data_IF_753587898566
#
_entry.id   IF_753587898566
#
_cell.length_a   1.000
_cell.length_b   1.000
_cell.length_c   1.000
_cell.angle_alpha   90.00
_cell.angle_beta   90.00
_cell.angle_gamma   90.00
#
_symmetry.space_group_name_H-M   'P 1'
#
loop_
_entity.id
_entity.type
_entity.pdbx_description
1 polymer ?
#
# COMPACT_ATOMS: atom_id res chain seq x y z
N UNK A 1 -7.27 -15.42 -14.36
CA UNK A 1 -7.51 -15.30 -12.75
C UNK A 1 -8.92 -14.49 -12.37
N UNK A 2 -10.21 -15.09 -11.77
CA UNK A 2 -11.54 -14.28 -11.55
C UNK A 2 -11.20 -14.15 -10.40
N UNK A 3 -11.72 -12.70 -10.07
CA UNK A 3 -12.35 -12.54 -8.43
C UNK A 3 -13.64 -12.20 -8.30
N UNK A 4 -13.83 -11.63 -7.44
CA UNK A 4 -14.97 -10.84 -7.33
C UNK A 4 -15.00 -9.48 -7.52
N UNK A 5 -15.81 -8.58 -8.10
CA UNK A 5 -15.35 -7.51 -7.71
C UNK A 5 -15.94 -6.73 -6.92
N UNK A 6 -15.24 -5.56 -5.97
CA UNK A 6 -15.23 -5.39 -4.81
C UNK A 6 -15.69 -4.15 -4.96
N UNK A 7 -16.89 -3.48 -4.59
CA UNK A 7 -17.24 -2.09 -4.57
C UNK A 7 -16.57 -1.29 -4.09
N UNK A 8 -15.52 -1.55 -2.63
CA UNK A 8 -15.07 -0.30 -2.24
C UNK A 8 -13.90 0.41 -3.09
N UNK A 9 -13.67 -0.15 -4.36
CA UNK A 9 -12.52 0.51 -5.61
C UNK A 9 -12.88 1.67 -5.76
N UNK A 10 -14.30 1.52 -6.06
CA UNK A 10 -14.83 3.08 -6.47
C UNK A 10 -15.49 4.04 -5.42
N UNK A 11 -15.70 3.66 -4.13
CA UNK A 11 -16.67 4.33 -2.70
C UNK A 11 -15.21 4.59 -1.60
N UNK A 12 -14.57 3.83 -1.80
CA UNK A 12 -13.54 3.93 -0.92
C UNK A 12 -11.94 4.47 -1.26
N UNK A 13 -11.81 3.55 -2.04
CA UNK A 13 -10.07 3.42 -3.07
C UNK A 13 -9.20 1.99 -2.81
N UNK A 14 -8.18 2.40 -2.93
CA UNK A 14 -7.47 0.94 -2.51
C UNK A 14 -6.72 2.01 -1.10
N UNK A 15 -5.81 1.00 -0.67
CA UNK A 15 -4.56 1.42 0.26
C UNK A 15 -3.51 1.48 -0.32
N UNK A 16 -2.32 2.00 0.12
CA UNK A 16 -0.68 1.68 -0.72
C UNK A 16 -0.42 1.60 0.57
N UNK A 17 0.54 0.68 1.55
CA UNK A 17 1.14 0.59 2.65
C UNK A 17 2.50 0.90 2.33
N UNK A 18 3.53 1.08 2.75
CA UNK A 18 4.76 1.41 2.28
C UNK A 18 5.33 1.08 3.58
N UNK A 19 6.35 -0.11 3.42
CA UNK A 19 7.35 -0.54 4.12
C UNK A 19 8.85 -0.37 3.75
N UNK A 20 10.09 0.50 4.55
CA UNK A 20 11.25 0.08 4.52
C UNK A 20 12.15 -0.93 5.34
N UNK A 21 12.27 -1.94 4.99
CA UNK A 21 12.73 -2.75 5.56
C UNK A 21 11.13 -3.47 6.29
N UNK A 22 11.41 -3.72 7.19
CA UNK A 22 9.63 -4.26 7.82
C UNK A 22 8.95 -3.15 8.83
N UNK A 23 9.69 -1.50 8.26
CA UNK A 23 9.50 -0.44 8.93
C UNK A 23 8.29 0.06 8.36
N UNK A 24 7.30 0.12 8.70
CA UNK A 24 6.28 0.92 8.44
C UNK A 24 6.93 2.69 7.95
N UNK A 25 6.34 3.46 6.51
CA UNK A 25 6.54 4.04 6.57
C UNK A 25 5.77 5.58 6.44
N UNK A 26 4.55 5.01 5.38
CA UNK A 26 3.39 6.13 5.24
C UNK A 26 2.11 4.67 4.17
N UNK A 27 1.37 5.64 4.42
CA UNK A 27 -0.18 4.60 3.59
C UNK A 27 -0.78 5.96 2.74
N UNK A 28 -0.90 5.56 1.41
CA UNK A 28 -1.64 6.68 0.19
C UNK A 28 -2.84 6.06 0.07
N UNK A 29 -4.19 6.51 0.05
CA UNK A 29 -4.86 6.00 -0.46
C UNK A 29 -5.09 6.66 -1.66
N UNK A 30 -5.49 5.68 -2.51
CA UNK A 30 -5.92 6.34 -4.10
C UNK A 30 -7.24 5.98 -4.31
N UNK A 31 -7.53 6.57 -5.09
CA UNK A 31 -9.09 6.51 -5.40
C UNK A 31 -9.05 6.77 -7.14
N UNK A 32 -10.29 6.25 -7.38
CA UNK A 32 -10.50 6.56 -9.19
C UNK A 32 -11.20 7.47 -9.35
N UNK A 33 -11.35 8.07 -10.61
CA UNK A 33 -12.06 9.31 -11.20
C UNK A 33 -13.54 8.54 -11.06
N UNK A 34 -14.36 9.58 -11.00
CA UNK A 34 -15.91 9.43 -10.84
C UNK A 34 -16.34 8.78 -11.91
N UNK A 35 -17.18 7.49 -11.55
CA UNK A 35 -17.38 6.27 -12.43
C UNK A 35 -16.42 5.39 -12.91
N UNK A 36 -15.22 5.65 -12.56
CA UNK A 36 -14.14 4.63 -12.75
C UNK A 36 -14.04 3.69 -11.51
N UNK A 37 -13.44 2.26 -11.85
CA UNK A 37 -12.60 1.75 -11.25
C UNK A 37 -11.03 1.69 -10.80
N UNK A 38 -10.18 1.97 -12.30
CA UNK A 38 -9.06 2.57 -12.08
C UNK A 38 -8.38 3.05 -11.14
N UNK A 39 -7.72 3.23 -10.46
CA UNK A 39 -7.20 4.03 -9.39
C UNK A 39 -5.66 4.86 -9.56
N UNK A 40 -5.14 4.20 -11.37
CA UNK A 40 -3.81 4.81 -11.20
C UNK A 40 -4.12 6.64 -11.84
N UNK A 41 -3.33 7.48 -11.60
CA UNK A 41 -3.26 9.03 -12.04
C UNK A 41 -3.39 9.13 -13.49
N UNK A 42 -3.11 8.46 -14.19
CA UNK A 42 -3.20 8.18 -15.59
C UNK A 42 -4.78 7.78 -16.05
N UNK A 43 -5.59 7.66 -15.09
CA UNK A 43 -7.16 7.41 -15.39
C UNK A 43 -7.77 8.75 -14.52
N UNK A 44 -7.14 9.57 -14.36
CA UNK A 44 -7.83 10.95 -13.38
C UNK A 44 -7.79 10.30 -11.81
N UNK A 45 -7.33 9.34 -11.35
CA UNK A 45 -7.20 8.98 -10.30
C UNK A 45 -6.51 10.35 -9.13
N UNK A 46 -6.82 10.45 -7.98
CA UNK A 46 -5.83 11.26 -7.20
C UNK A 46 -5.63 10.32 -6.05
N UNK A 47 -4.19 10.69 -5.45
CA UNK A 47 -3.62 10.12 -4.49
C UNK A 47 -3.71 11.13 -2.86
N UNK A 48 -4.18 10.44 -1.80
CA UNK A 48 -3.62 11.47 -0.57
C UNK A 48 -3.73 10.42 0.17
N UNK A 49 -3.01 11.25 1.83
CA UNK A 49 -2.40 10.43 2.76
C UNK A 49 -3.47 9.71 3.50
N UNK A 50 -2.92 8.78 4.06
CA UNK A 50 -4.08 8.16 4.83
C UNK A 50 -3.35 7.50 6.04
N UNK A 51 -3.45 7.80 7.37
CA UNK A 51 -2.91 7.60 8.49
C UNK A 51 -3.75 6.16 8.66
N UNK A 52 -3.25 4.87 8.62
CA UNK A 52 -3.81 3.97 9.02
C UNK A 52 -4.33 3.78 10.26
N UNK A 53 -5.35 2.83 10.59
CA UNK A 53 -6.05 2.24 12.01
C UNK A 53 -4.93 1.42 12.44
N UNK A 54 -4.48 1.28 13.81
CA UNK A 54 -3.50 -0.33 14.76
C UNK A 54 -4.13 -1.56 13.71
N UNK A 55 -5.55 -1.28 13.82
CA UNK A 55 -5.99 -3.17 13.11
C UNK A 55 -5.74 -3.12 11.60
N UNK A 56 -5.75 -1.67 10.58
CA UNK A 56 -5.32 -1.33 9.09
C UNK A 56 -4.10 -2.46 9.10
N UNK A 57 -3.51 -1.55 9.50
CA UNK A 57 -1.66 -1.36 10.23
C UNK A 57 -1.03 -3.21 10.55
N UNK A 58 -2.08 -3.79 11.07
CA UNK A 58 -1.73 -5.08 11.62
C UNK A 58 -1.79 -6.50 10.50
N UNK A 59 -2.98 -5.48 9.59
CA UNK A 59 -3.29 -6.36 8.37
C UNK A 59 -2.10 -6.16 7.68
N UNK A 60 -2.01 -5.19 7.09
CA UNK A 60 -0.77 -5.27 6.06
C UNK A 60 0.86 -5.63 6.91
N UNK A 61 1.17 -5.48 8.10
CA UNK A 61 1.84 -6.05 8.70
C UNK A 61 1.89 -7.96 8.43
N UNK A 62 0.47 -8.48 9.14
CA UNK A 62 0.74 -9.57 8.95
C UNK A 62 0.58 -10.40 6.92
N UNK A 63 0.63 -9.51 5.89
CA UNK A 63 1.12 -10.26 4.82
C UNK A 63 2.61 -9.94 4.49
N UNK A 64 3.57 -8.80 5.54
CA UNK A 64 4.68 -9.35 5.16
C UNK A 64 5.61 -10.17 6.12
N UNK A 65 4.89 -10.90 6.88
CA UNK A 65 5.38 -12.02 7.55
C UNK A 65 5.28 -13.40 7.01
N UNK A 66 4.24 -13.42 6.26
CA UNK A 66 4.64 -14.32 4.81
C UNK A 66 5.65 -14.15 3.84
N UNK A 67 6.26 -13.24 4.04
CA UNK A 67 7.78 -12.84 3.02
C UNK A 67 8.82 -13.34 3.79
N UNK A 68 9.76 -14.20 3.24
CA UNK A 68 11.11 -14.74 3.83
C UNK A 68 11.99 -13.66 3.70
N UNK A 69 12.98 -13.65 4.50
CA UNK A 69 14.34 -12.81 3.82
C UNK A 69 14.23 -11.68 4.29
N UNK A 70 15.33 -10.72 3.69
CA UNK A 70 15.74 -9.63 4.12
C UNK A 70 14.93 -8.68 2.90
N UNK A 71 14.31 -7.29 3.47
CA UNK A 71 13.53 -6.42 2.42
C UNK A 71 14.51 -5.25 2.38
N UNK A 72 14.43 -5.04 1.34
CA UNK A 72 14.62 -2.87 1.34
C UNK A 72 13.73 -2.28 1.47
N UNK A 73 12.62 -2.78 0.73
CA UNK A 73 10.99 -1.99 0.42
C UNK A 73 10.18 -2.70 0.37
N UNK A 74 9.06 -2.30 0.72
CA UNK A 74 7.96 -3.42 0.32
C UNK A 74 6.37 -2.60 -0.07
N UNK A 75 5.56 -3.00 -0.76
CA UNK A 75 4.83 -2.00 -0.89
C UNK A 75 2.79 -3.17 -0.71
N UNK A 76 2.23 -2.68 0.37
CA UNK A 76 1.21 -3.36 0.27
C UNK A 76 0.34 -2.90 0.02
N UNK A 77 -0.46 -3.43 -1.22
CA UNK A 77 -2.18 -2.80 -1.51
C UNK A 77 -3.19 -3.72 -1.40
N UNK A 78 -3.73 -2.62 -0.74
CA UNK A 78 -4.98 -3.42 -0.19
C UNK A 78 -6.47 -3.22 -0.17
N UNK A 79 -7.53 -3.69 -0.16
CA UNK A 79 -9.28 -3.41 -0.74
C UNK A 79 -9.62 -3.73 0.39
N UNK A 80 -10.92 -2.42 0.69
CA UNK A 80 -11.90 -3.12 2.07
C UNK A 80 -12.69 -4.50 1.10
N UNK A 81 -12.60 -5.80 1.51
CA UNK A 81 -13.82 -6.56 1.34
C UNK A 81 -14.81 -6.80 1.67
N UNK A 82 -15.72 -7.50 1.07
CA UNK A 82 -17.15 -7.70 1.63
C UNK A 82 -17.36 -7.82 2.83
N UNK A 83 -16.58 -8.55 3.93
CA UNK A 83 -16.43 -8.68 5.01
C UNK A 83 -15.93 -7.26 5.81
N UNK A 84 -16.41 -6.37 5.41
CA UNK A 84 -15.85 -5.44 5.74
C UNK A 84 -13.99 -5.03 6.25
N UNK A 85 -13.21 -5.94 6.37
CA UNK A 85 -11.56 -6.15 6.41
C UNK A 85 -10.99 -5.81 4.94
N UNK A 86 -9.52 -5.00 5.51
CA UNK A 86 -8.90 -4.64 4.14
C UNK A 86 -8.47 -6.00 3.99
N UNK A 87 -8.73 -6.88 2.72
CA UNK A 87 -7.80 -7.41 2.17
C UNK A 87 -6.83 -7.12 1.06
N UNK A 88 -5.82 -8.44 0.95
CA UNK A 88 -4.77 -8.05 0.14
C UNK A 88 -4.91 -8.11 -1.86
N UNK A 89 -4.51 -7.18 -2.36
CA UNK A 89 -4.81 -6.97 -4.03
C UNK A 89 -3.52 -7.30 -4.33
N UNK A 90 -2.70 -6.61 -3.66
CA UNK A 90 -0.82 -6.40 -4.52
C UNK A 90 0.40 -6.30 -3.52
N UNK A 91 1.33 -7.44 -3.63
CA UNK A 91 2.50 -7.20 -2.58
C UNK A 91 3.55 -6.67 -4.11
N UNK A 92 4.28 -5.84 -4.18
CA UNK A 92 5.33 -5.40 -4.88
C UNK A 92 6.55 -5.21 -3.49
N UNK A 93 7.36 -6.29 -3.98
CA UNK A 93 8.55 -6.49 -3.78
C UNK A 93 10.18 -5.55 -4.14
N UNK A 94 10.04 -5.64 -5.71
CA UNK A 94 10.89 -5.68 -6.87
C UNK A 94 9.99 -4.01 -7.04
N UNK A 95 10.83 -2.85 -7.13
CA UNK A 95 10.79 -1.52 -7.99
C UNK A 95 9.18 -1.29 -7.59
N UNK A 96 8.51 -1.07 -6.42
CA UNK A 96 7.00 -0.56 -6.46
C UNK A 96 7.67 0.80 -6.09
N UNK A 97 6.59 1.71 -7.10
CA UNK A 97 5.89 3.02 -6.51
C UNK A 97 6.25 3.69 -5.55
N UNK A 98 6.62 4.66 -4.69
CA UNK A 98 6.99 4.29 -3.79
C UNK A 98 5.90 5.98 -3.00
N UNK A 99 5.33 6.39 -3.59
CA UNK A 99 4.30 6.94 -3.04
C UNK A 99 5.40 8.31 -2.18
N UNK A 100 6.07 9.06 -3.01
CA UNK A 100 7.25 10.22 -1.82
C UNK A 100 6.41 11.46 -2.01
N UNK A 101 5.12 11.99 -2.33
CA UNK A 101 4.70 12.77 -1.62
C UNK A 101 3.78 12.43 -0.23
N UNK A 102 3.25 11.60 -0.41
CA UNK A 102 2.56 10.97 0.69
C UNK A 102 3.73 10.46 2.06
N UNK A 103 4.65 10.24 1.75
CA UNK A 103 5.56 9.86 2.64
C UNK A 103 6.83 11.25 2.52
N UNK A 104 6.97 12.27 3.26
CA UNK A 104 7.99 13.28 2.56
C UNK A 104 9.38 12.82 3.55
N UNK A 105 9.04 12.46 4.46
CA UNK A 105 10.01 11.77 5.37
C UNK A 105 10.46 10.39 5.09
N UNK A 106 10.70 9.76 3.92
CA UNK A 106 10.21 8.37 3.78
C UNK A 106 12.13 8.09 3.35
N UNK A 107 12.79 9.09 2.86
CA UNK A 107 14.01 9.42 3.30
C UNK A 107 15.26 8.38 4.00
N UNK A 108 14.92 9.23 5.04
CA UNK A 108 15.68 8.46 6.62
C UNK A 108 15.56 6.88 6.67
N UNK A 109 14.13 6.56 6.44
CA UNK A 109 13.12 4.73 6.72
C UNK A 109 14.32 3.89 5.42
N UNK A 110 13.83 4.73 4.24
CA UNK A 110 14.94 4.14 3.08
C UNK A 110 16.40 3.91 3.06
N UNK A 111 17.16 5.11 3.61
CA UNK A 111 18.14 4.72 3.99
C UNK A 111 18.70 4.37 5.16
N UNK A 112 18.15 3.86 6.72
CA UNK A 112 18.26 3.05 7.26
C UNK A 112 18.19 1.92 6.84
N UNK A 113 17.29 1.09 6.24
CA UNK A 113 16.90 -0.13 5.21
C UNK A 113 18.12 -0.42 4.50
N UNK A 114 18.29 0.26 3.94
CA UNK A 114 19.49 0.13 3.23
C UNK A 114 21.08 -0.22 3.20
N UNK A 115 20.80 0.62 4.82
CA UNK A 115 22.37 0.40 5.27
C UNK A 115 22.17 -1.06 6.43
N UNK A 116 21.08 -1.75 6.10
CA UNK A 116 21.05 -2.81 6.75
C UNK A 116 21.67 -4.10 6.01
N UNK A 117 21.34 -3.76 4.61
CA UNK A 117 21.45 -4.54 3.71
C UNK A 117 22.88 -4.54 2.96
N UNK A 118 23.87 -3.36 3.55
CA UNK A 118 24.92 -3.46 3.24
C UNK A 118 26.32 -3.47 4.57
#
# INVERSE_FOLDING_TARGET
MVQPFLPAVSQEGEYAFLFFGREFSHCARKLPAAGDYRVQSEYGGREEIHHPTADELALARSVLECVEGDLLYARVDMLRGLDGKLALIELELIEPYLYPEQGPDMGAAFARALKALI
#
